data_IF_155439108160
#
_entry.id   IF_155439108160
#
_cell.length_a   1.000
_cell.length_b   1.000
_cell.length_c   1.000
_cell.angle_alpha   90.00
_cell.angle_beta   90.00
_cell.angle_gamma   90.00
#
_symmetry.space_group_name_H-M   'P 1'
#
loop_
_entity.id
_entity.type
_entity.pdbx_description
1 polymer ?
#
# COMPACT_ATOMS: atom_id res chain seq x y z
N UNK A 1 -3.92 33.66 41.90
CA UNK A 1 -3.02 32.68 41.64
C UNK A 1 -1.60 32.66 41.68
N UNK A 2 -1.22 31.39 42.26
CA UNK A 2 -0.18 31.25 42.96
C UNK A 2 1.38 31.60 42.22
N UNK A 3 2.40 32.00 42.34
CA UNK A 3 3.64 32.37 41.84
C UNK A 3 3.94 31.22 41.65
N UNK A 4 4.14 30.04 42.08
CA UNK A 4 4.74 29.15 42.37
C UNK A 4 4.40 28.33 41.16
N UNK A 5 3.14 28.37 40.69
CA UNK A 5 2.73 27.62 39.75
C UNK A 5 3.27 27.91 37.91
N UNK A 6 3.36 29.36 38.17
CA UNK A 6 3.93 29.89 36.83
C UNK A 6 5.46 29.56 36.70
N UNK A 7 6.25 29.64 37.85
CA UNK A 7 7.46 28.60 37.85
C UNK A 7 7.78 27.46 37.13
N UNK A 8 6.70 26.81 37.60
CA UNK A 8 6.73 25.23 37.01
C UNK A 8 6.17 24.77 35.77
N UNK A 9 5.32 26.31 35.16
CA UNK A 9 4.94 25.78 33.92
C UNK A 9 6.21 26.58 32.91
N UNK A 10 6.90 27.55 33.28
CA UNK A 10 7.87 28.16 32.47
C UNK A 10 9.33 26.77 32.63
N UNK A 11 9.38 26.18 33.36
CA UNK A 11 10.34 25.18 33.90
C UNK A 11 10.40 24.04 32.79
N UNK A 12 8.97 23.70 32.61
CA UNK A 12 8.62 22.51 31.65
C UNK A 12 8.99 22.77 30.60
N UNK A 13 8.74 24.33 30.26
CA UNK A 13 8.88 24.87 28.58
C UNK A 13 10.23 24.87 28.21
N UNK A 14 11.10 25.08 28.76
CA UNK A 14 12.62 24.94 29.00
C UNK A 14 13.05 23.60 28.95
N UNK A 15 12.60 22.63 29.18
CA UNK A 15 12.50 21.24 29.06
C UNK A 15 12.16 20.74 27.54
N UNK A 16 11.22 21.35 26.77
CA UNK A 16 10.71 20.69 25.46
C UNK A 16 11.88 21.51 24.54
N UNK A 17 12.56 22.55 24.75
CA UNK A 17 13.57 23.69 23.86
C UNK A 17 14.98 22.86 23.55
N UNK A 18 15.12 21.50 24.56
CA UNK A 18 16.66 20.94 24.55
C UNK A 18 16.35 19.36 23.78
N UNK A 19 15.15 19.08 23.59
CA UNK A 19 15.08 17.82 22.96
C UNK A 19 15.06 17.75 21.35
N UNK A 20 16.21 18.97 20.69
CA UNK A 20 16.57 18.45 19.44
C UNK A 20 17.60 17.39 19.70
N UNK A 21 17.14 16.17 19.54
CA UNK A 21 18.26 14.99 19.68
C UNK A 21 18.84 15.15 18.13
N UNK A 22 20.04 15.11 18.58
CA UNK A 22 21.49 15.44 17.25
C UNK A 22 20.75 13.80 16.21
N UNK A 23 20.02 13.94 15.63
CA UNK A 23 20.10 11.99 14.90
C UNK A 23 21.50 12.05 14.12
N UNK A 24 22.23 11.28 14.91
CA UNK A 24 22.96 10.68 14.38
C UNK A 24 22.68 10.15 13.41
N UNK A 25 23.63 10.41 11.92
CA UNK A 25 23.12 10.21 10.50
C UNK A 25 23.69 9.02 10.55
N UNK A 26 23.19 8.37 10.92
CA UNK A 26 23.63 6.65 10.14
C UNK A 26 23.71 6.56 8.97
N UNK A 27 24.44 5.93 8.70
CA UNK A 27 24.73 6.24 6.67
C UNK A 27 23.47 5.94 6.57
N UNK A 28 22.71 6.87 5.85
CA UNK A 28 21.50 6.94 5.44
C UNK A 28 21.36 6.91 4.27
N UNK A 29 21.63 5.80 3.22
CA UNK A 29 21.46 5.88 1.89
C UNK A 29 20.28 6.52 1.50
N UNK A 30 20.99 7.81 0.96
CA UNK A 30 20.24 8.93 0.37
C UNK A 30 19.47 8.60 -0.85
N UNK A 31 19.85 7.32 -1.30
CA UNK A 31 19.15 6.94 -2.44
C UNK A 31 18.08 6.07 -2.51
N UNK A 32 17.42 5.93 -4.03
CA UNK A 32 15.82 5.75 -4.05
C UNK A 32 16.25 3.96 -4.28
N UNK A 33 17.02 3.90 -5.09
CA UNK A 33 17.16 2.46 -5.16
C UNK A 33 16.79 1.04 -5.00
N UNK A 34 16.51 0.19 -5.39
CA UNK A 34 15.91 -1.11 -5.08
C UNK A 34 16.32 -1.65 -4.23
N UNK A 35 15.22 -1.72 -2.93
CA UNK A 35 15.87 -2.45 -2.00
C UNK A 35 15.65 -4.03 -1.59
N UNK A 36 16.01 -5.15 -1.29
CA UNK A 36 15.56 -6.37 -0.84
C UNK A 36 15.13 -6.71 0.27
N UNK A 37 14.24 -7.27 0.28
CA UNK A 37 13.00 -8.19 1.38
C UNK A 37 13.11 -9.58 1.12
N UNK A 38 14.19 -10.29 1.42
CA UNK A 38 14.26 -11.62 1.06
C UNK A 38 14.00 -11.86 -0.49
N UNK A 39 12.92 -12.44 -1.06
CA UNK A 39 13.20 -12.47 -2.38
C UNK A 39 12.41 -11.20 -3.10
N UNK A 40 11.66 -10.50 -2.67
CA UNK A 40 11.15 -9.31 -3.31
C UNK A 40 12.39 -8.22 -3.31
N UNK A 41 12.50 -7.69 -4.62
CA UNK A 41 12.74 -6.47 -4.61
C UNK A 41 11.31 -5.46 -4.15
N UNK A 42 11.84 -4.12 -3.88
CA UNK A 42 10.75 -3.38 -3.39
C UNK A 42 11.99 -1.72 -4.13
N UNK A 43 10.84 -1.46 -4.88
CA UNK A 43 11.02 -0.24 -5.79
C UNK A 43 9.90 0.77 -5.51
N UNK A 44 9.82 1.77 -5.97
CA UNK A 44 8.94 2.92 -5.95
C UNK A 44 7.15 2.21 -7.50
N UNK A 45 6.76 2.46 -6.31
CA UNK A 45 5.95 3.40 -5.53
C UNK A 45 6.04 2.82 -4.22
N UNK A 46 6.44 1.34 -3.95
CA UNK A 46 6.57 0.73 -2.16
C UNK A 46 8.20 1.36 -1.58
N UNK A 47 8.34 1.71 -0.73
CA UNK A 47 9.52 1.91 -0.01
C UNK A 47 9.78 0.98 1.02
N UNK A 48 10.95 0.30 1.50
CA UNK A 48 11.48 -0.21 2.44
C UNK A 48 11.85 0.81 3.64
N UNK A 49 11.07 0.62 5.04
CA UNK A 49 10.96 1.28 6.13
C UNK A 49 12.61 0.89 6.78
N UNK A 50 13.55 1.66 7.22
CA UNK A 50 15.00 1.48 7.77
C UNK A 50 16.00 1.06 6.57
N UNK A 51 15.33 1.30 5.87
CA UNK A 51 16.46 0.99 4.70
C UNK A 51 16.59 1.61 3.29
N UNK A 52 15.38 1.91 3.04
CA UNK A 52 15.00 3.87 1.84
C UNK A 52 15.09 4.65 2.88
N UNK A 53 14.83 5.53 2.20
CA UNK A 53 14.81 7.24 2.77
C UNK A 53 12.95 7.26 2.64
N UNK A 54 12.01 7.88 3.85
CA UNK A 54 10.84 8.08 3.61
C UNK A 54 10.37 8.71 2.25
N UNK A 55 10.82 9.10 1.43
CA UNK A 55 11.01 10.16 0.45
C UNK A 55 10.31 9.20 -1.01
N UNK A 56 11.51 7.57 -0.77
CA UNK A 56 11.70 6.88 -1.92
C UNK A 56 10.43 6.07 -2.65
N UNK A 57 9.10 6.48 -1.94
CA UNK A 57 7.67 5.80 -2.04
C UNK A 57 6.16 6.45 -0.98
N UNK A 58 5.51 5.96 -1.59
CA UNK A 58 4.43 6.51 -0.96
C UNK A 58 3.88 6.19 0.01
N UNK A 59 3.46 7.11 1.15
CA UNK A 59 3.66 6.51 2.74
C UNK A 59 2.80 5.43 2.93
N UNK A 60 1.78 5.16 2.47
CA UNK A 60 0.59 4.41 2.45
C UNK A 60 0.58 3.41 2.20
N UNK A 61 2.29 2.77 1.21
CA UNK A 61 2.22 1.73 0.67
C UNK A 61 4.22 1.26 1.24
N UNK A 62 4.38 1.86 2.42
CA UNK A 62 5.72 1.88 2.89
C UNK A 62 5.32 0.44 3.84
N UNK A 63 6.71 -0.51 3.53
CA UNK A 63 7.09 -1.66 3.68
C UNK A 63 8.00 -2.07 5.01
N UNK A 64 7.50 -2.86 5.49
CA UNK A 64 8.62 -3.25 6.45
C UNK A 64 9.13 -5.46 6.34
N UNK A 65 10.62 -5.23 6.84
CA UNK A 65 11.10 -6.52 6.30
C UNK A 65 11.57 -7.32 7.75
N UNK A 66 10.52 -8.44 8.10
CA UNK A 66 11.27 -9.38 9.15
C UNK A 66 12.72 -9.65 8.97
N UNK A 67 13.48 -9.49 9.39
CA UNK A 67 14.66 -9.48 9.14
C UNK A 67 15.24 -11.71 9.30
N UNK A 68 14.36 -12.11 10.34
CA UNK A 68 14.72 -13.38 10.63
C UNK A 68 13.84 -13.86 9.25
N UNK A 69 12.73 -13.73 9.26
CA UNK A 69 12.14 -14.47 8.14
C UNK A 69 12.34 -14.21 6.40
N UNK A 70 12.54 -12.97 6.73
CA UNK A 70 12.55 -12.41 5.15
C UNK A 70 11.15 -12.11 4.36
N UNK A 71 10.54 -12.19 5.65
CA UNK A 71 9.05 -11.64 4.95
C UNK A 71 8.90 -10.20 4.89
N UNK A 72 8.27 -9.66 3.70
CA UNK A 72 7.98 -8.03 3.62
C UNK A 72 6.59 -8.00 4.33
N UNK A 73 6.05 -7.18 5.01
CA UNK A 73 4.72 -6.84 5.51
C UNK A 73 4.47 -5.30 5.63
N UNK A 74 2.74 -5.01 4.64
CA UNK A 74 2.54 -3.73 4.76
C UNK A 74 2.89 -2.73 6.55
N UNK A 75 3.42 -1.83 6.81
CA UNK A 75 3.41 -1.39 7.83
C UNK A 75 2.30 -0.17 8.63
N UNK A 76 1.47 0.21 7.75
CA UNK A 76 0.65 0.82 8.46
C UNK A 76 -0.69 0.14 8.88
N UNK A 77 -0.50 -0.68 9.68
CA UNK A 77 -1.85 -1.69 9.61
C UNK A 77 -2.22 -1.51 11.50
N UNK A 78 -3.04 -2.32 11.76
CA UNK A 78 -3.42 -1.47 12.69
C UNK A 78 -2.96 -2.92 13.90
N UNK A 79 -2.17 -3.92 13.47
CA UNK A 79 -1.79 -5.32 13.93
C UNK A 79 -0.48 -4.97 13.15
N UNK A 80 0.84 -5.29 14.05
CA UNK A 80 2.28 -5.64 13.21
C UNK A 80 2.09 -6.84 12.52
N UNK A 81 2.94 -6.66 11.55
CA UNK A 81 3.05 -7.93 10.07
C UNK A 81 2.04 -8.37 10.08
N UNK A 82 0.66 -7.53 9.84
CA UNK A 82 -0.57 -8.03 9.77
C UNK A 82 -0.96 -8.78 7.91
N UNK A 83 -0.76 -7.79 7.12
CA UNK A 83 -0.76 -8.27 5.63
C UNK A 83 1.06 -8.32 5.36
N UNK A 84 1.15 -9.70 4.84
CA UNK A 84 2.39 -10.33 4.36
C UNK A 84 2.46 -10.31 2.80
N UNK A 85 3.38 -9.19 2.08
CA UNK A 85 3.62 -9.35 0.75
C UNK A 85 4.32 -10.72 0.23
N UNK A 86 3.82 -11.49 -0.74
CA UNK A 86 4.08 -12.36 -1.21
C UNK A 86 5.40 -12.10 -2.19
N UNK A 87 4.51 -11.25 -3.26
CA UNK A 87 4.80 -11.01 -4.31
C UNK A 87 4.00 -9.46 -4.87
N UNK A 88 5.03 -8.93 -5.88
CA UNK A 88 5.02 -7.57 -6.07
C UNK A 88 5.19 -7.48 -7.39
N UNK A 89 4.09 -6.88 -8.61
CA UNK A 89 4.19 -6.80 -10.26
C UNK A 89 3.89 -5.40 -10.32
N UNK A 90 4.86 -5.09 -11.20
CA UNK A 90 5.26 -3.68 -11.20
C UNK A 90 4.05 -3.19 -12.10
N UNK A 91 4.64 -3.86 -13.45
CA UNK A 91 3.74 -4.09 -14.85
C UNK A 91 2.35 -4.14 -14.70
N UNK A 92 1.88 -4.75 -14.06
CA UNK A 92 0.61 -4.89 -13.76
C UNK A 92 -0.46 -4.12 -12.73
N UNK A 93 0.50 -3.02 -12.09
CA UNK A 93 0.28 -2.53 -10.82
C UNK A 93 -0.78 -3.51 -9.81
N UNK A 94 0.03 -4.48 -9.79
CA UNK A 94 -0.39 -5.40 -8.27
C UNK A 94 0.36 -6.65 -7.53
N UNK A 95 0.26 -6.80 -6.55
CA UNK A 95 0.62 -7.79 -5.65
C UNK A 95 0.02 -8.78 -4.77
N UNK A 96 0.01 -9.99 -4.65
CA UNK A 96 -0.66 -10.78 -4.06
C UNK A 96 0.22 -10.28 -2.43
N UNK A 97 -0.81 -10.41 -1.17
CA UNK A 97 -0.99 -10.18 -0.10
C UNK A 97 -1.37 -11.38 0.63
N UNK A 98 -0.82 -11.88 1.82
CA UNK A 98 -1.58 -12.58 3.04
C UNK A 98 -1.96 -12.30 3.87
N UNK A 99 -3.17 -12.47 4.85
CA UNK A 99 -3.68 -12.18 5.37
C UNK A 99 -2.91 -12.80 7.21
N UNK A 100 -1.73 -12.62 8.30
CA UNK A 100 -1.75 -13.34 9.29
C UNK A 100 -2.68 -13.37 9.68
N UNK A 101 -2.86 -14.83 10.67
CA UNK A 101 -4.12 -15.01 11.38
C UNK A 101 -3.93 -15.70 12.59
N UNK A 102 -2.36 -15.83 12.74
CA UNK A 102 -1.94 -16.13 14.32
C UNK A 102 -0.85 -15.54 15.07
N UNK A 103 -1.63 -14.13 15.95
CA UNK A 103 -0.95 -13.28 16.59
C UNK A 103 -0.44 -14.20 17.62
N UNK A 104 0.52 -13.35 18.81
CA UNK A 104 0.42 -13.61 20.43
C UNK A 104 -0.51 -13.69 21.09
N UNK A 105 -1.01 -14.99 21.82
CA UNK A 105 -2.19 -14.94 22.79
C UNK A 105 -3.53 -15.32 21.70
N UNK A 106 -3.35 -15.56 20.32
CA UNK A 106 -4.62 -16.47 19.67
C UNK A 106 -4.40 -18.04 19.87
N UNK A 107 -5.73 -18.52 20.16
CA UNK A 107 -5.81 -20.06 20.10
C UNK A 107 -5.46 -20.77 18.70
N UNK A 108 -4.93 -20.40 17.71
CA UNK A 108 -4.20 -21.00 17.24
C UNK A 108 -5.22 -21.30 15.96
N UNK A 109 -6.08 -20.52 15.82
CA UNK A 109 -6.92 -21.17 14.78
C UNK A 109 -7.11 -19.77 13.80
N UNK A 110 -6.51 -20.39 12.29
CA UNK A 110 -5.84 -19.99 11.50
C UNK A 110 -6.88 -18.47 10.87
N UNK A 111 -8.06 -18.35 11.10
CA UNK A 111 -9.15 -17.39 11.07
C UNK A 111 -8.54 -16.14 11.16
N UNK A 112 -9.35 -15.27 10.36
CA UNK A 112 -9.03 -13.38 11.18
C UNK A 112 -9.98 -13.58 12.29
N UNK A 113 -10.17 -12.66 13.46
CA UNK A 113 -11.02 -12.48 14.11
C UNK A 113 -11.68 -11.07 13.67
N UNK A 114 -11.27 -10.73 12.54
CA UNK A 114 -11.80 -9.01 11.88
C UNK A 114 -12.18 -9.40 10.76
N UNK A 115 -12.63 -8.26 9.97
CA UNK A 115 -12.98 -7.96 8.72
C UNK A 115 -11.83 -7.50 7.51
N UNK A 116 -10.96 -8.67 7.09
CA UNK A 116 -9.75 -8.05 6.56
C UNK A 116 -9.69 -7.48 5.12
N UNK A 117 -11.54 -7.61 4.68
CA UNK A 117 -11.71 -6.17 3.21
C UNK A 117 -11.71 -4.88 3.91
N UNK A 118 -12.42 -4.76 5.12
CA UNK A 118 -12.60 -3.52 5.78
C UNK A 118 -11.16 -2.88 6.64
N UNK A 119 -10.27 -3.71 6.85
CA UNK A 119 -9.21 -2.82 7.12
C UNK A 119 -7.85 -2.69 6.27
N UNK A 120 -8.29 -3.68 4.80
CA UNK A 120 -7.83 -2.94 3.27
C UNK A 120 -8.19 -1.49 2.94
N UNK A 121 -9.02 -0.88 4.03
CA UNK A 121 -9.93 0.66 3.29
C UNK A 121 -8.66 1.62 3.38
N UNK A 122 -7.93 1.64 4.35
CA UNK A 122 -7.00 2.78 4.54
C UNK A 122 -5.98 2.22 3.53
N UNK A 123 -6.13 1.83 2.37
CA UNK A 123 -4.76 1.74 1.49
C UNK A 123 -5.37 2.10 0.15
N UNK A 124 -4.92 2.74 -0.67
CA UNK A 124 -5.52 2.51 -2.46
C UNK A 124 -5.34 1.22 -2.83
N UNK A 125 -5.67 0.56 -2.64
CA UNK A 125 -5.48 -1.05 -3.15
C UNK A 125 -7.50 -1.29 -3.36
N UNK A 126 -7.56 -1.91 -4.75
CA UNK A 126 -8.10 -3.06 -5.16
C UNK A 126 -8.49 -4.05 -4.95
N UNK A 127 -9.28 -4.82 -4.38
CA UNK A 127 -9.08 -6.49 -4.39
C UNK A 127 -9.43 -6.39 -5.77
N UNK A 128 -9.02 -7.35 -6.41
CA UNK A 128 -9.01 -8.27 -7.80
C UNK A 128 -10.19 -8.57 -7.83
N UNK A 129 -11.15 -8.63 -9.11
CA UNK A 129 -12.11 -9.00 -9.54
C UNK A 129 -12.24 -11.00 -9.78
N UNK A 130 -11.04 -11.78 -9.94
CA UNK A 130 -9.77 -12.65 -9.57
C UNK A 130 -10.77 -13.45 -8.41
N UNK A 131 -10.39 -12.54 -7.51
CA UNK A 131 -10.63 -13.18 -6.01
C UNK A 131 -11.42 -13.44 -5.13
N UNK A 132 -11.77 -14.78 -4.72
CA UNK A 132 -13.07 -14.95 -4.23
C UNK A 132 -12.75 -14.88 -2.83
N UNK A 133 -14.28 -15.07 -1.76
CA UNK A 133 -14.17 -14.74 -0.45
C UNK A 133 -14.15 -16.52 0.39
N UNK A 134 -13.46 -16.58 1.16
CA UNK A 134 -13.57 -17.04 2.38
C UNK A 134 -14.31 -16.71 3.45
N UNK A 135 -15.91 -17.23 3.67
CA UNK A 135 -17.03 -16.72 4.99
C UNK A 135 -17.00 -17.47 5.82
N UNK A 136 -16.69 -17.27 6.91
CA UNK A 136 -16.43 -17.90 8.63
C UNK A 136 -17.43 -17.33 9.12
N UNK A 137 -18.23 -18.20 9.68
CA UNK A 137 -19.82 -18.32 10.71
C UNK A 137 -19.51 -19.24 11.87
N UNK A 138 -19.71 -18.44 13.15
CA UNK A 138 -19.45 -18.98 14.44
C UNK A 138 -20.04 -18.29 15.28
N UNK A 139 -20.18 -19.15 16.46
CA UNK A 139 -20.56 -18.89 18.07
C UNK A 139 -22.47 -18.78 17.75
N UNK A 140 -22.99 -19.29 16.76
CA UNK A 140 -24.25 -19.79 16.79
C UNK A 140 -24.96 -21.28 15.89
N UNK A 141 -25.93 -21.29 16.61
CA UNK A 141 -26.80 -22.41 16.02
C UNK A 141 -27.01 -22.09 14.06
N UNK A 142 -26.28 -23.05 13.68
CA UNK A 142 -26.23 -23.42 12.36
C UNK A 142 -27.05 -24.27 11.67
N UNK A 143 -27.97 -24.21 10.57
CA UNK A 143 -28.91 -25.55 10.32
C UNK A 143 -27.94 -26.23 9.83
N UNK A 144 -28.61 -27.76 9.73
CA UNK A 144 -27.81 -28.89 9.06
C UNK A 144 -27.43 -28.88 8.06
N UNK A 145 -28.28 -28.22 7.15
CA UNK A 145 -27.58 -28.34 5.63
C UNK A 145 -26.54 -27.20 4.82
N UNK A 146 -25.55 -26.66 5.95
CA UNK A 146 -24.69 -26.13 5.33
C UNK A 146 -23.27 -26.32 5.64
N UNK A 147 -22.34 -26.73 4.05
CA UNK A 147 -21.38 -27.88 3.82
C UNK A 147 -20.47 -27.06 4.69
N UNK A 148 -19.40 -28.28 4.99
CA UNK A 148 -18.18 -28.14 5.84
C UNK A 148 -18.08 -27.79 7.18
N UNK A 149 -17.72 -28.88 8.49
CA UNK A 149 -18.14 -27.90 9.87
C UNK A 149 -16.47 -28.40 9.99
N UNK A 150 -15.82 -26.91 10.86
CA UNK A 150 -14.50 -27.16 11.30
C UNK A 150 -14.13 -26.57 12.84
N UNK A 151 -13.67 -27.18 13.27
CA UNK A 151 -13.40 -27.16 14.58
C UNK A 151 -12.18 -26.06 14.37
N UNK A 152 -12.14 -25.02 15.18
CA UNK A 152 -11.29 -23.88 15.73
C UNK A 152 -10.66 -24.23 17.33
N UNK A 153 -9.81 -24.36 17.74
CA UNK A 153 -9.56 -24.24 19.14
C UNK A 153 -11.29 -24.87 19.94
N UNK A 154 -12.07 -24.76 20.57
CA UNK A 154 -13.13 -25.01 21.32
C UNK A 154 -14.23 -24.55 20.28
N UNK A 155 -14.57 -23.75 19.23
CA UNK A 155 -15.34 -23.75 19.17
C UNK A 155 -15.72 -24.33 17.39
N UNK A 156 -16.88 -24.62 17.27
CA UNK A 156 -17.56 -25.07 15.71
C UNK A 156 -17.75 -23.52 14.79
N UNK A 157 -17.69 -23.79 13.98
CA UNK A 157 -17.21 -22.51 12.55
C UNK A 157 -17.73 -23.68 11.50
N UNK A 158 -18.13 -22.78 10.57
CA UNK A 158 -18.76 -23.27 9.11
C UNK A 158 -18.04 -22.18 8.54
N UNK A 159 -17.78 -23.19 7.29
CA UNK A 159 -16.92 -22.06 6.37
C UNK A 159 -17.34 -22.16 4.88
N UNK A 160 -17.55 -20.64 3.96
CA UNK A 160 -17.87 -21.14 2.57
C UNK A 160 -17.29 -20.49 1.67
N UNK A 161 -17.30 -20.72 0.52
CA UNK A 161 -16.63 -19.52 -0.64
C UNK A 161 -17.88 -18.79 -1.45
N UNK A 162 -17.42 -17.71 -1.29
CA UNK A 162 -18.12 -16.55 -2.15
C UNK A 162 -17.31 -16.15 -3.30
N UNK A 163 -18.82 -15.97 -4.36
CA UNK A 163 -17.74 -15.29 -5.78
C UNK A 163 -17.91 -13.75 -5.55
N UNK A 164 -19.11 -13.00 -4.56
CA UNK A 164 -19.20 -12.02 -4.20
C UNK A 164 -19.35 -11.75 -2.29
N UNK A 165 -18.71 -10.37 -2.41
CA UNK A 165 -18.50 -9.93 -1.08
C UNK A 165 -20.05 -9.48 -0.57
N UNK A 166 -21.03 -9.22 -0.98
CA UNK A 166 -22.22 -8.89 -0.75
C UNK A 166 -23.40 -10.22 -0.96
N UNK A 167 -23.05 -11.19 -1.10
CA UNK A 167 -23.68 -12.03 -1.58
C UNK A 167 -24.33 -13.41 -0.32
N UNK A 168 -23.95 -12.51 0.53
CA UNK A 168 -24.81 -13.23 1.60
C UNK A 168 -26.50 -12.87 1.83
N UNK A 169 -26.62 -11.65 1.00
CA UNK A 169 -27.97 -11.17 0.78
C UNK A 169 -28.17 -11.27 -0.66
N UNK A 170 -28.12 -12.46 -1.18
CA UNK A 170 -29.08 -12.25 -2.41
C UNK A 170 -30.42 -12.96 -3.00
N UNK A 171 -31.46 -11.62 -3.13
CA UNK A 171 -32.78 -12.21 -3.00
C UNK A 171 -33.29 -13.15 -4.38
N UNK A 172 -32.22 -13.32 -5.13
CA UNK A 172 -32.43 -14.70 -6.46
C UNK A 172 -31.93 -16.11 -6.46
N UNK A 173 -31.01 -16.28 -5.44
CA UNK A 173 -30.53 -17.78 -5.61
C UNK A 173 -31.66 -18.02 -4.24
N UNK A 174 -31.43 -19.90 -4.42
CA UNK A 174 -32.54 -20.07 -3.35
C UNK A 174 -32.12 -20.02 -1.75
N UNK A 175 -33.22 -19.21 -1.16
CA UNK A 175 -33.61 -18.77 -0.28
C UNK A 175 -33.58 -19.30 0.87
N UNK A 176 -32.39 -19.89 1.13
CA UNK A 176 -32.36 -20.08 2.39
C UNK A 176 -31.32 -19.05 3.45
N UNK A 177 -32.37 -17.72 3.33
CA UNK A 177 -31.48 -17.04 4.25
C UNK A 177 -31.06 -17.59 5.58
N UNK A 178 -30.05 -18.36 6.27
CA UNK A 178 -29.92 -19.00 7.11
C UNK A 178 -30.07 -18.07 8.27
N UNK A 179 -30.83 -17.98 9.30
CA UNK A 179 -30.62 -17.08 10.26
C UNK A 179 -29.97 -16.83 11.20
N UNK A 180 -28.84 -15.75 10.51
CA UNK A 180 -27.72 -15.41 10.97
C UNK A 180 -27.60 -14.39 12.20
N UNK A 181 -29.03 -13.86 12.75
CA UNK A 181 -29.32 -12.92 14.12
C UNK A 181 -28.66 -13.91 15.00
N UNK A 182 -27.43 -13.06 15.53
CA UNK A 182 -26.65 -13.51 16.51
C UNK A 182 -25.37 -14.30 16.42
N UNK A 183 -24.90 -14.71 14.83
CA UNK A 183 -23.42 -15.11 14.56
C UNK A 183 -22.52 -14.22 14.24
N UNK A 184 -21.12 -14.43 14.83
CA UNK A 184 -20.37 -13.60 14.60
C UNK A 184 -19.54 -14.74 12.91
N UNK A 185 -19.66 -13.52 12.06
CA UNK A 185 -18.60 -13.83 11.05
C UNK A 185 -17.27 -12.71 10.87
N UNK A 186 -16.74 -13.94 9.62
CA UNK A 186 -15.49 -12.88 9.34
C UNK A 186 -15.25 -13.34 7.85
N UNK A 187 -14.55 -12.30 7.00
CA UNK A 187 -14.48 -12.91 5.63
C UNK A 187 -13.02 -12.44 5.29
N UNK A 188 -12.56 -13.22 4.56
CA UNK A 188 -11.18 -13.51 4.43
C UNK A 188 -10.95 -13.20 2.51
N UNK A 189 -10.55 -12.00 1.81
CA UNK A 189 -9.94 -12.53 0.32
C UNK A 189 -9.21 -13.74 -0.03
N UNK A 190 -9.46 -14.55 -0.75
CA UNK A 190 -8.32 -15.77 -1.35
C UNK A 190 -8.40 -15.75 -3.10
N UNK A 191 -6.87 -15.69 -3.47
CA UNK A 191 -7.21 -16.56 -4.74
C UNK A 191 -7.88 -17.45 -5.44
N UNK A 192 -8.42 -17.38 -6.34
CA UNK A 192 -9.01 -18.16 -6.73
C UNK A 192 -8.70 -19.76 -7.35
N UNK A 193 -9.14 -21.04 -6.73
CA UNK A 193 -9.18 -21.87 -6.53
C UNK A 193 -9.87 -23.33 -6.94
N UNK A 194 -9.39 -23.80 -7.98
CA UNK A 194 -10.00 -24.91 -9.28
C UNK A 194 -10.85 -25.67 -8.06
N UNK A 195 -10.53 -25.71 -7.03
CA UNK A 195 -11.28 -27.23 -6.46
C UNK A 195 -10.86 -27.11 -4.42
N UNK A 196 -11.81 -25.97 -3.73
CA UNK A 196 -11.73 -26.34 -2.34
C UNK A 196 -12.02 -28.26 -2.52
N UNK A 197 -11.58 -29.08 -1.87
CA UNK A 197 -11.77 -30.27 -1.92
C UNK A 197 -12.00 -30.68 -0.28
N UNK A 198 -11.32 -30.12 0.90
CA UNK A 198 -12.04 -30.00 2.31
C UNK A 198 -12.15 -28.91 2.86
N UNK A 199 -12.30 -28.72 3.85
CA UNK A 199 -12.34 -27.98 5.08
C UNK A 199 -11.24 -27.26 5.68
N UNK A 200 -10.22 -28.59 5.36
CA UNK A 200 -9.14 -28.17 5.53
C UNK A 200 -7.83 -27.69 5.43
N UNK A 201 -8.45 -27.34 3.81
CA UNK A 201 -7.59 -26.48 3.24
C UNK A 201 -7.81 -24.78 3.10
N UNK A 202 -8.30 -24.53 3.97
CA UNK A 202 -8.76 -23.04 4.32
C UNK A 202 -7.40 -22.26 4.75
N UNK A 203 -6.56 -22.89 5.80
CA UNK A 203 -5.60 -22.55 6.35
C UNK A 203 -4.68 -22.24 5.06
N UNK A 204 -4.65 -23.23 3.82
CA UNK A 204 -3.59 -22.95 2.81
C UNK A 204 -4.60 -21.60 1.72
N UNK A 205 -5.32 -21.99 1.60
CA UNK A 205 -6.06 -20.15 1.15
C UNK A 205 -5.24 -19.06 1.70
N UNK A 206 -6.19 -19.17 3.30
CA UNK A 206 -5.35 -17.98 3.54
C UNK A 206 -4.06 -17.54 3.55
N UNK A 207 -2.96 -18.47 3.12
CA UNK A 207 -1.66 -18.31 3.35
C UNK A 207 -1.22 -17.81 1.91
N UNK A 208 -2.20 -18.59 1.00
CA UNK A 208 -1.89 -18.23 -0.03
C UNK A 208 -1.65 -16.48 -0.66
N UNK A 209 -2.58 -15.90 0.15
CA UNK A 209 -3.23 -14.79 0.01
C UNK A 209 -4.40 -14.62 -0.71
N UNK A 210 -4.01 -13.29 -1.25
CA UNK A 210 -5.00 -12.56 -1.98
C UNK A 210 -4.80 -11.54 -3.03
N UNK A 211 -5.17 -11.27 -3.97
CA UNK A 211 -4.72 -10.22 -5.06
C UNK A 211 -5.29 -8.93 -5.07
N UNK A 212 -4.29 -8.26 -4.76
CA UNK A 212 -4.47 -6.75 -4.63
C UNK A 212 -3.81 -5.86 -5.96
N UNK A 213 -4.88 -4.74 -6.30
CA UNK A 213 -4.15 -3.96 -7.54
C UNK A 213 -4.03 -2.68 -6.58
N UNK A 214 -3.09 -1.79 -6.78
CA UNK A 214 -3.09 -0.80 -6.55
C UNK A 214 -3.82 0.66 -7.77
N UNK A 215 -4.51 1.41 -7.40
CA UNK A 215 -4.08 2.65 -8.41
C UNK A 215 -3.25 3.04 -8.75
N UNK A 216 -3.11 3.39 -9.91
CA UNK A 216 -2.09 4.06 -10.57
C UNK A 216 -1.69 5.35 -9.59
N UNK A 217 -0.44 5.39 -9.51
CA UNK A 217 0.30 6.17 -8.52
C UNK A 217 0.91 7.44 -9.59
N UNK A 218 0.08 8.43 -8.96
CA UNK A 218 0.61 9.71 -9.76
C UNK A 218 2.27 9.58 -10.28
N UNK A 219 2.14 9.69 -11.71
CA UNK A 219 3.97 9.65 -12.28
C UNK A 219 4.34 8.57 -12.56
N UNK A 220 5.36 8.71 -13.39
CA UNK A 220 6.08 7.83 -14.28
C UNK A 220 6.89 7.88 -14.13
N UNK A 221 7.32 6.80 -12.77
CA UNK A 221 8.73 6.22 -12.53
C UNK A 221 9.90 5.65 -14.08
N UNK A 222 9.36 5.02 -14.63
CA UNK A 222 10.11 4.23 -16.03
C UNK A 222 10.75 5.33 -16.52
N UNK A 223 9.71 6.47 -17.05
CA UNK A 223 10.31 7.59 -17.86
C UNK A 223 11.55 8.33 -16.61
N UNK A 224 11.30 9.10 -15.58
CA UNK A 224 12.04 9.73 -14.63
C UNK A 224 13.29 8.68 -14.82
N UNK A 225 13.56 7.17 -14.42
CA UNK A 225 14.63 6.84 -14.38
C UNK A 225 15.24 6.85 -15.72
N UNK A 226 14.51 6.70 -16.97
CA UNK A 226 15.38 6.61 -18.39
C UNK A 226 15.99 8.00 -18.63
N UNK A 227 15.29 9.14 -17.76
CA UNK A 227 15.70 10.45 -17.98
C UNK A 227 17.11 10.47 -16.98
N UNK A 228 17.31 9.37 -16.43
CA UNK A 228 18.70 9.61 -15.25
C UNK A 228 18.43 9.81 -13.61
N UNK A 229 17.08 10.21 -13.44
CA UNK A 229 16.42 10.93 -11.71
C UNK A 229 16.04 9.26 -11.15
N UNK A 230 15.52 9.91 -9.69
CA UNK A 230 15.17 9.19 -9.03
C UNK A 230 13.91 9.37 -8.58
N UNK A 231 13.15 8.14 -8.62
CA UNK A 231 11.81 8.71 -8.15
C UNK A 231 11.69 8.85 -6.95
N UNK A 232 10.81 10.38 -6.16
CA UNK A 232 10.52 10.43 -4.97
C UNK A 232 9.19 10.87 -5.25
N UNK A 233 8.60 10.84 -3.73
CA UNK A 233 7.26 11.15 -3.46
C UNK A 233 7.54 12.72 -2.68
N UNK A 234 7.27 13.43 -3.00
CA UNK A 234 6.93 14.85 -2.63
C UNK A 234 6.16 15.02 -1.23
N UNK A 235 6.39 14.85 -0.01
CA UNK A 235 5.41 15.40 1.12
C UNK A 235 5.06 16.59 1.14
N UNK A 236 5.55 17.42 0.56
CA UNK A 236 5.06 18.75 0.36
C UNK A 236 4.02 19.24 -0.88
N UNK A 237 4.16 18.69 -1.76
CA UNK A 237 3.05 18.74 -2.59
C UNK A 237 2.26 17.16 -2.83
N UNK A 238 2.58 16.34 -1.92
CA UNK A 238 1.67 15.16 -1.86
C UNK A 238 1.53 14.31 -3.39
N UNK A 239 2.59 14.67 -3.87
CA UNK A 239 2.76 14.00 -5.60
C UNK A 239 4.24 13.52 -5.79
N UNK A 240 4.09 13.22 -6.95
CA UNK A 240 5.04 12.31 -7.48
C UNK A 240 6.35 13.51 -8.01
N UNK A 241 7.62 13.12 -7.84
CA UNK A 241 8.87 13.92 -8.42
C UNK A 241 9.33 13.28 -8.45
N UNK A 242 10.64 13.16 -9.33
CA UNK A 242 11.32 12.98 -10.38
C UNK A 242 13.09 13.78 -10.01
N UNK A 243 13.78 13.14 -8.79
CA UNK A 243 14.87 13.84 -8.68
C UNK A 243 16.16 13.55 -9.56
N UNK A 244 16.05 14.73 -9.86
CA UNK A 244 17.64 14.63 -10.65
C UNK A 244 18.06 15.20 -10.05
N UNK A 245 19.62 14.32 -10.93
CA UNK A 245 21.05 14.86 -10.60
C UNK A 245 21.75 16.19 -10.50
N UNK A 246 20.76 17.26 -11.05
CA UNK A 246 21.03 18.69 -10.89
C UNK A 246 20.56 18.75 -9.22
N UNK A 247 20.46 18.13 -8.54
CA UNK A 247 19.63 18.34 -7.38
C UNK A 247 18.17 19.22 -6.93
N UNK A 248 17.73 19.03 -8.59
CA UNK A 248 15.80 19.72 -8.83
C UNK A 248 14.96 18.65 -8.37
N UNK A 249 13.88 18.58 -8.30
CA UNK A 249 12.90 17.83 -7.94
C UNK A 249 11.80 18.23 -8.96
N UNK A 250 12.02 17.53 -10.14
CA UNK A 250 10.90 17.58 -11.46
C UNK A 250 9.14 17.31 -11.18
N UNK A 251 8.30 17.80 -11.64
CA UNK A 251 7.19 16.61 -11.53
C UNK A 251 6.85 15.54 -12.24
N UNK A 252 7.75 15.28 -13.46
CA UNK A 252 7.71 13.86 -14.49
C UNK A 252 9.17 13.18 -14.60
N UNK A 253 9.75 13.85 -15.29
CA UNK A 253 11.36 13.85 -16.00
C UNK A 253 12.27 14.74 -15.71
N UNK A 254 13.49 14.25 -15.75
CA UNK A 254 14.69 15.53 -15.94
C UNK A 254 14.72 15.86 -17.10
N UNK A 255 14.96 17.15 -16.76
CA UNK A 255 15.11 17.81 -18.38
C UNK A 255 16.28 17.48 -19.11
N UNK A 256 17.00 16.77 -20.11
CA UNK A 256 18.33 16.56 -20.51
C UNK A 256 18.77 18.08 -20.80
N UNK A 257 19.82 18.46 -20.12
CA UNK A 257 20.58 19.95 -20.41
C UNK A 257 20.93 19.35 -21.51
N UNK A 258 20.65 19.87 -22.64
CA UNK A 258 20.93 20.46 -23.84
C UNK A 258 21.30 21.62 -23.43
N UNK A 259 22.92 21.99 -23.01
CA UNK A 259 23.24 23.25 -22.70
C UNK A 259 22.66 24.10 -23.90
N UNK A 260 21.98 25.18 -23.74
CA UNK A 260 21.35 25.92 -24.62
C UNK A 260 21.93 26.53 -25.91
N UNK A 261 21.35 25.97 -26.73
CA UNK A 261 21.78 26.71 -28.10
C UNK A 261 20.61 27.47 -28.09
N UNK A 262 20.57 28.81 -27.68
CA UNK A 262 20.24 29.52 -28.60
C UNK A 262 20.56 29.77 -29.71
N UNK A 263 19.42 29.04 -30.45
CA UNK A 263 19.39 29.51 -31.71
C UNK A 263 19.38 30.73 -32.18
N UNK A 264 19.75 32.02 -31.78
CA UNK A 264 20.03 33.32 -32.31
C UNK A 264 19.64 33.16 -33.82
N UNK A 265 18.18 32.80 -34.04
CA UNK A 265 17.63 32.92 -35.38
C UNK A 265 16.47 33.14 -35.33
N UNK A 266 15.77 34.52 -34.66
CA UNK A 266 14.76 34.63 -34.79
C UNK A 266 14.59 36.14 -34.59
N UNK A 267 15.69 37.16 -35.31
CA UNK A 267 16.16 38.40 -34.89
C UNK A 267 15.79 39.47 -36.59
N UNK A 268 15.57 38.51 -37.25
CA UNK A 268 16.30 39.09 -39.05
C UNK A 268 14.93 39.42 -40.01
N UNK A 269 13.54 39.15 -39.26
CA UNK A 269 12.93 38.58 -40.59
C UNK A 269 11.96 39.85 -40.09
N UNK A 270 11.66 40.52 -39.01
CA UNK A 270 11.09 42.14 -39.26
C UNK A 270 10.97 43.23 -39.02
N UNK A 271 12.45 43.37 -39.89
CA UNK A 271 12.99 45.21 -40.24
C UNK A 271 12.95 45.32 -41.24
N UNK A 272 12.33 44.52 -42.70
CA UNK A 272 12.77 44.80 -44.10
C UNK A 272 10.72 45.46 -44.60
N UNK A 273 9.91 45.30 -43.59
CA UNK A 273 8.81 45.06 -44.08
C UNK A 273 8.06 46.83 -44.16
N UNK A 274 9.05 47.84 -43.60
CA UNK A 274 8.67 49.28 -43.63
C UNK A 274 9.67 50.11 -44.50
N UNK A 275 9.99 49.88 -45.75
CA UNK A 275 10.87 51.06 -46.54
C UNK A 275 10.22 50.92 -48.34
N UNK A 276 8.99 50.42 -48.36
CA UNK A 276 9.14 50.32 -49.83
C UNK A 276 7.12 50.49 -50.29
N UNK A 277 6.58 51.97 -49.71
CA UNK A 277 5.30 52.06 -49.91
C UNK A 277 4.98 53.71 -49.64
N UNK A 278 5.71 54.35 -50.96
CA UNK A 278 5.51 56.15 -50.56
C UNK A 278 6.64 56.86 -51.46
N UNK A 279 6.26 56.94 -52.88
CA UNK A 279 6.82 57.65 -54.11
C UNK A 279 6.03 56.92 -55.26
N UNK A 280 4.67 58.56 -55.65
CA UNK A 280 4.61 58.62 -57.28
C UNK A 280 3.90 57.55 -58.47
N UNK A 281 2.56 57.41 -58.33
CA UNK A 281 1.99 58.59 -59.40
C UNK A 281 0.83 59.23 -58.56
#
# INVERSE_FOLDING_TARGET
MHPALLLLLLASLLHVAAAVGNETSTSGNTSCTPARCGNLTISYPFSLSGVQPVYCGYPVFDLTCDNGTGHAFLRRTFRDHLFRVDNIFYENNSLVAAVQTTFPGDSGCPVPDFNVTSSLSLYPFNISNTTKYLVFVYNCSLPRDVRHELTCANNTMRASISNQWNRMYDPGGPARAVDTVGCQYSVVPVLPWSELRSARDYAGLVRRGFLLEWAAVPGDCAACNASGGECRYDAGAMAFGCFCPSGRLQPATCDLFLPFQFSAALHSSMCSSQAAASSTI
#
